data_IF_083743505685
#
_entry.id   IF_083743505685
#
_cell.length_a   1.000
_cell.length_b   1.000
_cell.length_c   1.000
_cell.angle_alpha   90.00
_cell.angle_beta   90.00
_cell.angle_gamma   90.00
#
_symmetry.space_group_name_H-M   'P 1'
#
loop_
_entity.id
_entity.type
_entity.pdbx_description
1 polymer ?
#
# COMPACT_ATOMS: atom_id res chain seq x y z
N UNK A 1 -17.70 32.44 16.31
CA UNK A 1 -16.66 31.59 15.41
C UNK A 1 -16.88 31.12 14.63
N UNK A 2 -16.22 31.11 13.27
CA UNK A 2 -16.63 30.69 11.88
C UNK A 2 -15.77 29.05 12.17
N UNK A 3 -16.91 28.31 12.28
CA UNK A 3 -15.24 27.13 12.25
C UNK A 3 -15.07 27.10 10.58
N UNK A 4 -13.80 26.95 10.78
CA UNK A 4 -13.38 26.37 9.01
C UNK A 4 -13.55 25.32 8.88
N UNK A 5 -14.90 24.96 8.02
CA UNK A 5 -14.76 23.30 6.98
C UNK A 5 -13.14 23.29 6.56
N UNK A 6 -12.91 22.33 7.57
CA UNK A 6 -11.87 21.14 6.99
C UNK A 6 -11.75 20.92 5.65
N UNK A 7 -10.58 21.63 5.12
CA UNK A 7 -10.49 20.81 3.60
C UNK A 7 -10.03 19.72 3.45
N UNK A 8 -11.45 19.02 2.57
CA UNK A 8 -11.43 17.77 2.29
C UNK A 8 -10.29 17.16 1.67
N UNK A 9 -8.66 18.02 1.29
CA UNK A 9 -7.90 17.04 0.70
C UNK A 9 -6.58 17.09 0.96
N UNK A 10 -6.88 17.37 2.41
CA UNK A 10 -5.58 16.85 3.18
C UNK A 10 -5.50 15.63 3.05
N UNK A 11 -3.98 14.91 2.80
CA UNK A 11 -3.18 13.78 2.30
C UNK A 11 -2.42 13.02 3.73
N UNK A 12 -3.16 13.91 4.86
CA UNK A 12 -2.97 13.36 6.20
C UNK A 12 -3.84 14.24 6.96
N UNK A 13 -3.37 13.89 8.47
CA UNK A 13 -4.15 14.49 9.63
C UNK A 13 -5.02 13.29 10.29
N UNK A 14 -5.25 12.10 10.23
CA UNK A 14 -6.17 10.84 10.26
C UNK A 14 -5.14 9.81 10.53
N UNK A 15 -5.45 8.61 10.95
CA UNK A 15 -5.52 7.61 11.43
C UNK A 15 -4.77 6.42 10.50
N UNK A 16 -3.34 6.35 10.37
CA UNK A 16 -2.98 5.60 9.50
C UNK A 16 -2.99 6.07 7.93
N UNK A 17 -2.64 7.35 7.70
CA UNK A 17 -2.29 8.16 6.68
C UNK A 17 -0.98 7.63 5.81
N UNK A 18 0.05 7.20 6.82
CA UNK A 18 1.47 6.55 6.51
C UNK A 18 0.87 5.24 5.73
N UNK A 19 0.17 5.00 6.13
CA UNK A 19 0.28 3.53 5.42
C UNK A 19 -0.79 3.44 3.98
N UNK A 20 -0.94 4.31 3.42
CA UNK A 20 -1.72 4.60 2.26
C UNK A 20 -0.77 4.94 1.21
N UNK A 21 0.47 5.33 1.92
CA UNK A 21 1.19 5.28 0.46
C UNK A 21 2.03 3.89 0.25
N UNK A 22 2.66 3.56 -0.99
CA UNK A 22 3.01 2.91 -1.61
C UNK A 22 4.66 2.49 -1.25
N UNK A 23 4.58 1.22 -0.63
CA UNK A 23 6.06 1.40 -0.17
C UNK A 23 6.74 0.27 -0.98
N UNK A 24 5.96 -0.72 -1.98
CA UNK A 24 6.86 -1.26 -3.14
C UNK A 24 7.17 0.11 -4.54
N UNK A 25 8.33 -0.46 -4.73
CA UNK A 25 8.54 0.63 -5.88
C UNK A 25 7.92 0.01 -7.45
N UNK A 26 7.34 -0.93 -7.52
CA UNK A 26 6.84 -1.51 -8.93
C UNK A 26 5.20 -0.54 -8.84
N UNK A 27 4.84 -0.75 -7.86
CA UNK A 27 2.96 -0.35 -8.04
C UNK A 27 3.35 1.66 -7.83
N UNK A 28 4.45 1.86 -6.98
CA UNK A 28 5.02 3.30 -7.19
C UNK A 28 5.12 3.53 -8.21
N UNK A 29 6.14 3.78 -8.83
CA UNK A 29 6.30 3.48 -10.44
C UNK A 29 5.24 3.51 -11.50
N UNK A 30 3.98 2.87 -11.08
CA UNK A 30 3.11 2.57 -11.94
C UNK A 30 1.72 3.34 -11.21
N UNK A 31 2.61 4.65 -10.77
CA UNK A 31 0.74 5.91 -9.99
C UNK A 31 0.74 5.23 -8.58
N UNK A 32 0.88 4.35 -8.51
CA UNK A 32 -0.42 3.36 -7.17
C UNK A 32 -1.35 2.78 -7.93
N UNK A 33 -1.29 2.59 -9.21
CA UNK A 33 -2.66 1.91 -9.95
C UNK A 33 -2.05 0.35 -9.53
N UNK A 34 -3.00 -0.03 -8.73
CA UNK A 34 -2.40 -1.64 -8.39
C UNK A 34 -3.54 -2.74 -8.33
N UNK A 35 -5.13 -1.71 -7.85
CA UNK A 35 -6.11 -2.25 -7.22
C UNK A 35 -6.60 -3.71 -8.23
N UNK A 36 -6.53 -3.53 -9.37
CA UNK A 36 -6.80 -4.33 -10.62
C UNK A 36 -5.63 -5.05 -11.11
N UNK A 37 -4.53 -4.89 -10.99
CA UNK A 37 -3.52 -5.59 -11.45
C UNK A 37 -3.19 -6.78 -10.34
N UNK A 38 -2.64 -6.28 -9.22
CA UNK A 38 -2.47 -7.33 -7.92
C UNK A 38 -1.61 -8.32 -8.39
N UNK A 39 -1.06 -8.60 -9.00
CA UNK A 39 -0.49 -9.76 -9.79
C UNK A 39 1.02 -10.22 -8.58
N UNK A 40 1.61 -9.79 -8.06
CA UNK A 40 2.53 -9.89 -7.14
C UNK A 40 2.72 -10.41 -5.86
N UNK A 41 3.73 -10.18 -4.41
CA UNK A 41 3.27 -10.24 -3.35
C UNK A 41 2.42 -9.20 -2.66
N UNK A 42 3.05 -7.38 -3.28
CA UNK A 42 2.41 -6.18 -3.32
C UNK A 42 0.67 -6.28 -3.08
N UNK A 43 0.01 -7.45 -3.57
CA UNK A 43 -1.22 -7.51 -3.35
C UNK A 43 -1.88 -7.48 -1.96
N UNK A 44 -0.99 -8.23 -1.05
CA UNK A 44 -1.25 -8.13 0.22
C UNK A 44 -1.74 -6.38 0.99
N UNK A 45 -0.92 -5.44 0.02
CA UNK A 45 -0.96 -4.51 0.49
C UNK A 45 -1.77 -3.67 -0.31
N UNK A 46 -2.77 -4.06 -1.21
CA UNK A 46 -3.29 -2.94 -2.51
C UNK A 46 -4.34 -3.83 -2.59
N UNK A 47 -4.78 -5.10 -2.61
CA UNK A 47 -5.87 -6.00 -3.29
C UNK A 47 -5.20 -7.19 -2.59
N UNK A 48 -6.01 -7.99 -1.54
CA UNK A 48 -5.70 -9.29 -0.89
C UNK A 48 -6.43 -10.60 -1.61
N UNK A 49 -7.26 -10.37 -2.66
CA UNK A 49 -7.54 -11.14 -4.03
C UNK A 49 -6.62 -11.59 -4.91
N UNK A 50 -5.14 -10.07 -5.14
CA UNK A 50 -4.36 -10.77 -5.99
C UNK A 50 -3.44 -11.97 -5.57
N UNK A 51 -3.61 -12.41 -4.04
CA UNK A 51 -2.27 -12.89 -3.90
C UNK A 51 -3.01 -14.37 -5.15
N UNK A 52 -4.06 -14.40 -5.10
CA UNK A 52 -4.17 -16.03 -6.09
C UNK A 52 -3.81 -16.12 -7.31
N UNK A 53 -2.80 -15.12 -7.99
CA UNK A 53 -1.74 -14.99 -8.77
C UNK A 53 -0.91 -14.99 -8.54
N UNK A 54 -0.41 -15.06 -7.05
CA UNK A 54 1.19 -15.32 -7.29
C UNK A 54 1.34 -17.47 -6.93
N UNK A 55 1.81 -17.72 -8.18
CA UNK A 55 2.11 -19.47 -8.09
C UNK A 55 3.02 -20.26 -7.32
N UNK A 56 3.93 -18.89 -6.94
CA UNK A 56 5.55 -19.88 -6.18
C UNK A 56 5.69 -18.56 -4.82
N UNK A 57 5.98 -19.39 -3.82
CA UNK A 57 6.34 -19.10 -2.73
C UNK A 57 7.01 -17.37 -2.84
N UNK A 58 7.20 -16.39 -2.13
CA UNK A 58 7.39 -14.97 -2.89
C UNK A 58 7.72 -14.13 -1.42
N UNK A 59 9.12 -14.06 -1.40
CA UNK A 59 9.36 -12.90 -0.25
C UNK A 59 9.85 -11.71 -0.55
N UNK A 60 9.82 -10.99 0.09
CA UNK A 60 8.97 -9.40 -1.08
C UNK A 60 9.54 -8.26 0.30
N UNK A 61 10.41 -7.79 -0.46
CA UNK A 61 10.76 -6.32 0.51
C UNK A 61 10.92 -4.71 0.15
N UNK A 62 10.41 -4.00 0.66
CA UNK A 62 10.45 -2.45 0.34
C UNK A 62 10.62 -1.18 1.20
N UNK A 63 11.44 -0.39 0.64
CA UNK A 63 11.87 0.60 1.24
C UNK A 63 11.32 2.10 0.88
N UNK A 64 11.12 2.83 1.40
CA UNK A 64 10.87 5.01 0.84
C UNK A 64 11.80 5.41 1.82
N UNK A 65 11.93 5.97 0.84
CA UNK A 65 12.84 7.47 1.57
C UNK A 65 11.97 8.08 1.35
N UNK A 66 11.87 9.16 2.59
CA UNK A 66 10.68 10.47 2.31
C UNK A 66 11.26 11.50 2.42
N UNK A 67 11.42 12.85 2.48
CA UNK A 67 11.69 13.81 3.07
C UNK A 67 11.31 14.14 4.47
N UNK A 68 12.11 15.06 5.21
CA UNK A 68 11.93 15.08 6.90
C UNK A 68 12.10 13.59 7.42
N UNK A 69 12.65 12.91 7.29
CA UNK A 69 14.07 11.67 7.78
C UNK A 69 12.34 11.33 8.26
N UNK A 70 11.12 10.95 7.37
CA UNK A 70 10.30 9.90 7.01
C UNK A 70 10.83 8.64 6.58
N UNK A 71 10.33 7.36 7.15
CA UNK A 71 11.09 6.02 6.49
C UNK A 71 9.53 5.36 6.41
N UNK A 72 9.58 4.71 5.16
CA UNK A 72 8.64 3.55 5.11
C UNK A 72 9.06 2.33 4.93
N UNK A 73 8.92 1.34 5.62
CA UNK A 73 9.34 -0.26 5.59
C UNK A 73 8.72 -1.23 5.02
N UNK A 74 8.32 -2.22 3.99
CA UNK A 74 7.74 -3.44 4.14
C UNK A 74 8.75 -4.58 3.72
N UNK A 75 7.57 -5.95 4.79
CA UNK A 75 8.16 -6.56 4.56
C UNK A 75 7.27 -8.11 4.14
N UNK A 76 7.39 -8.61 3.06
CA UNK A 76 6.03 -9.85 3.05
C UNK A 76 6.51 -11.22 3.04
N UNK A 77 5.62 -12.05 3.26
CA UNK A 77 5.95 -13.38 2.55
C UNK A 77 4.39 -14.20 2.09
N UNK A 78 4.29 -14.62 0.68
CA UNK A 78 3.51 -15.45 0.24
C UNK A 78 3.39 -16.50 -0.13
N UNK A 79 2.60 -17.45 0.46
CA UNK A 79 2.72 -19.34 0.10
C UNK A 79 1.54 -19.46 -0.34
N UNK A 80 1.34 -19.38 -1.92
CA UNK A 80 0.16 -20.28 -2.30
C UNK A 80 0.10 -21.59 -1.84
N UNK A 81 -1.08 -22.36 -1.40
CA UNK A 81 -1.64 -23.36 -1.31
C UNK A 81 -2.35 -24.31 -2.38
N UNK A 82 -2.73 -24.82 -1.92
CA UNK A 82 -3.62 -26.09 -2.62
C UNK A 82 -5.19 -24.98 -3.06
N UNK A 83 -5.83 -25.64 -4.53
CA UNK A 83 -6.64 -25.20 -4.47
C UNK A 83 -6.84 -24.17 -4.83
N UNK A 84 -6.13 -23.11 -5.63
CA UNK A 84 -5.94 -22.26 -5.92
C UNK A 84 -6.55 -20.57 -5.08
N UNK A 85 -5.29 -21.11 -3.99
CA UNK A 85 -5.81 -19.83 -2.92
C UNK A 85 -4.19 -19.78 -2.10
N UNK A 86 -3.68 -18.80 -1.53
CA UNK A 86 -2.58 -18.51 -1.00
C UNK A 86 -3.12 -17.73 0.66
N UNK A 87 -2.17 -17.68 1.08
CA UNK A 87 -1.70 -17.40 2.46
C UNK A 87 -0.58 -16.25 2.39
N UNK A 88 -0.60 -15.03 3.30
CA UNK A 88 0.26 -14.19 3.28
C UNK A 88 0.44 -13.69 4.48
N UNK A 89 1.53 -13.36 5.17
CA UNK A 89 1.94 -12.52 5.83
C UNK A 89 2.79 -11.11 5.60
N UNK A 90 2.50 -10.30 6.37
CA UNK A 90 3.21 -8.43 6.00
C UNK A 90 3.19 -7.77 7.70
N UNK A 91 4.14 -7.23 7.19
CA UNK A 91 4.77 -5.96 8.14
C UNK A 91 5.04 -4.69 7.55
N UNK A 92 4.83 -4.02 8.10
CA UNK A 92 4.69 -2.70 7.24
C UNK A 92 5.11 -1.42 8.46
N UNK A 93 6.31 -0.90 8.52
CA UNK A 93 7.16 -0.40 9.55
C UNK A 93 6.99 1.62 8.72
N UNK A 94 6.28 2.85 9.51
CA UNK A 94 6.52 4.49 9.33
C UNK A 94 7.03 4.46 10.38
N UNK A 95 8.23 5.36 9.89
CA UNK A 95 8.87 6.19 11.13
C UNK A 95 8.60 7.36 10.87
N UNK A 96 9.00 8.45 11.67
CA UNK A 96 8.94 10.11 11.65
C UNK A 96 10.08 10.29 12.04
N UNK A 97 11.12 10.62 11.91
CA UNK A 97 12.23 11.33 12.27
C UNK A 97 12.28 11.75 13.83
N UNK A 98 13.22 11.79 14.57
CA UNK A 98 13.61 12.26 15.82
C UNK A 98 13.32 13.87 16.09
N UNK A 99 12.29 14.26 16.58
CA UNK A 99 11.78 16.11 16.62
C UNK A 99 12.36 16.12 18.31
N UNK A 100 13.80 17.39 18.15
CA UNK A 100 13.73 17.97 19.63
C UNK A 100 12.58 18.44 20.17
N UNK A 101 11.96 17.95 21.87
CA UNK A 101 11.38 18.56 22.27
C UNK A 101 11.54 20.06 22.50
N UNK A 102 10.70 20.85 22.35
CA UNK A 102 10.77 22.53 22.78
C UNK A 102 9.33 22.91 23.60
N UNK A 103 10.07 23.42 24.62
CA UNK A 103 8.61 24.15 25.77
C UNK A 103 7.98 25.33 24.82
N UNK A 104 6.77 26.04 24.86
CA UNK A 104 6.06 26.66 24.76
C UNK A 104 7.26 28.16 24.62
N UNK A 105 8.22 28.73 24.81
CA UNK A 105 8.94 29.36 24.38
C UNK A 105 10.22 29.45 23.60
N UNK A 106 10.18 28.31 22.56
CA UNK A 106 10.91 27.22 21.83
C UNK A 106 12.14 26.86 22.63
N UNK A 107 12.30 27.01 23.45
CA UNK A 107 13.53 26.61 24.51
C UNK A 107 13.63 24.84 24.15
N UNK A 108 14.87 24.04 24.12
CA UNK A 108 15.07 22.90 24.05
C UNK A 108 14.88 22.08 25.43
N UNK A 109 14.37 21.06 25.37
CA UNK A 109 13.82 20.29 26.90
C UNK A 109 14.80 19.26 27.20
N UNK A 110 15.76 18.88 25.89
CA UNK A 110 17.09 18.04 26.40
C UNK A 110 16.90 16.25 26.06
N UNK A 111 15.37 16.19 25.39
CA UNK A 111 14.95 15.37 24.83
C UNK A 111 14.34 15.12 23.46
N UNK A 112 13.97 13.80 22.59
CA UNK A 112 13.94 13.44 21.47
C UNK A 112 12.43 13.21 21.71
N UNK A 113 11.59 13.82 20.53
CA UNK A 113 10.06 13.09 20.62
C UNK A 113 9.79 12.22 19.04
N UNK A 114 9.77 10.72 19.35
CA UNK A 114 9.65 9.94 18.28
C UNK A 114 8.41 9.58 18.10
N UNK A 115 7.73 9.63 16.57
CA UNK A 115 6.55 9.02 16.06
C UNK A 115 6.89 7.77 15.25
N UNK A 116 6.19 6.41 15.75
CA UNK A 116 6.15 5.04 14.94
C UNK A 116 5.27 4.31 14.70
N UNK A 117 5.02 4.49 13.30
CA UNK A 117 3.82 2.84 13.21
C UNK A 117 4.39 1.56 12.97
N UNK A 118 3.23 0.87 13.01
CA UNK A 118 3.20 -0.52 12.92
C UNK A 118 2.08 -1.27 12.05
N UNK A 119 2.31 -2.17 11.08
CA UNK A 119 1.19 -2.55 10.71
C UNK A 119 1.76 -4.28 10.45
N UNK A 120 0.99 -5.36 11.12
CA UNK A 120 1.07 -6.55 10.80
C UNK A 120 -0.24 -7.07 10.52
N UNK A 121 0.03 -8.13 9.53
CA UNK A 121 -1.24 -7.99 8.63
C UNK A 121 -0.91 -9.97 7.97
N UNK A 122 -1.96 -10.52 8.02
CA UNK A 122 -2.54 -12.21 7.70
C UNK A 122 -3.67 -12.01 6.55
N UNK A 123 -3.02 -12.52 5.52
CA UNK A 123 -3.72 -12.40 4.27
C UNK A 123 -4.15 -13.71 4.22
N UNK A 124 -5.71 -13.98 3.88
CA UNK A 124 -6.37 -15.03 3.03
C UNK A 124 -6.82 -15.06 1.70
N UNK A 125 -6.49 -15.16 0.75
CA UNK A 125 -7.43 -15.73 -0.89
C UNK A 125 -7.13 -16.70 -1.17
N UNK A 126 -8.67 -17.10 -2.09
CA UNK A 126 -9.28 -18.15 -2.78
C UNK A 126 -9.75 -17.37 -3.66
N UNK A 127 -9.46 -17.98 -5.03
CA UNK A 127 -10.33 -18.21 -6.17
C UNK A 127 -11.74 -19.33 -5.95
N UNK A 128 -12.41 -18.93 -6.02
CA UNK A 128 -13.61 -20.10 -6.05
C UNK A 128 -14.24 -20.15 -7.44
N UNK A 129 -13.89 -19.26 -8.38
CA UNK A 129 -14.47 -20.09 -9.71
C UNK A 129 -13.59 -19.64 -10.62
N UNK A 130 -13.19 -19.75 -11.69
CA UNK A 130 -11.90 -19.61 -12.96
C UNK A 130 -12.42 -17.72 -13.01
N UNK A 131 -13.27 -17.57 -13.04
CA UNK A 131 -13.35 -16.00 -13.29
C UNK A 131 -13.28 -14.66 -11.54
N UNK A 132 -13.83 -15.61 -11.08
CA UNK A 132 -13.45 -14.64 -9.48
C UNK A 132 -12.68 -14.91 -8.18
N UNK A 133 -11.44 -14.36 -7.53
CA UNK A 133 -10.94 -14.39 -6.79
C UNK A 133 -11.21 -13.65 -5.56
N UNK A 134 -11.29 -13.81 -4.23
CA UNK A 134 -11.93 -13.13 -3.50
C UNK A 134 -10.77 -13.45 -2.10
N UNK A 135 -10.35 -12.04 -1.32
CA UNK A 135 -9.13 -12.19 -0.38
C UNK A 135 -9.76 -11.58 0.98
N UNK A 136 -9.06 -11.62 2.20
CA UNK A 136 -9.53 -10.94 3.35
C UNK A 136 -7.72 -10.62 3.48
N UNK A 137 -8.00 -9.49 4.10
CA UNK A 137 -6.41 -9.18 5.19
C UNK A 137 -7.05 -9.06 6.37
N UNK A 138 -6.30 -9.47 7.84
CA UNK A 138 -6.96 -8.90 9.12
C UNK A 138 -5.36 -7.98 9.49
N UNK A 139 -5.66 -7.09 9.86
CA UNK A 139 -4.28 -6.00 10.10
C UNK A 139 -4.52 -5.73 11.79
N UNK A 140 -3.34 -5.71 12.62
CA UNK A 140 -3.08 -5.72 13.78
C UNK A 140 -2.02 -4.03 13.37
N UNK A 141 -2.86 -3.08 13.77
CA UNK A 141 -1.99 -1.60 13.73
C UNK A 141 -1.48 -1.31 15.69
N UNK A 142 -0.21 -1.24 15.23
CA UNK A 142 0.56 -0.24 16.52
C UNK A 142 1.31 1.45 16.49
N UNK A 143 0.48 2.13 16.85
CA UNK A 143 1.35 3.70 17.13
C UNK A 143 1.99 3.77 18.35
N UNK A 144 2.93 4.29 17.74
CA UNK A 144 3.17 5.10 19.31
C UNK A 144 3.93 6.85 18.95
N UNK A 145 3.22 7.39 19.69
CA UNK A 145 3.39 8.85 19.43
C UNK A 145 4.65 9.69 21.43
N UNK A 146 5.55 9.77 21.07
CA UNK A 146 6.23 10.37 22.30
C UNK A 146 6.20 8.87 23.71
N UNK A 147 5.59 9.49 24.28
CA UNK A 147 4.89 8.72 25.36
C UNK A 147 3.63 7.63 25.56
N UNK A 148 2.79 7.89 24.72
CA UNK A 148 1.65 7.41 24.39
C UNK A 148 1.86 6.67 23.25
N UNK A 149 0.90 5.43 23.67
CA UNK A 149 0.64 4.54 22.35
C UNK A 149 -1.01 4.02 22.20
N UNK A 150 -1.35 3.52 21.03
CA UNK A 150 -2.19 2.87 20.78
C UNK A 150 -2.38 1.49 20.40
N UNK A 151 -3.29 0.71 19.93
CA UNK A 151 -3.23 0.05 18.89
C UNK A 151 -4.80 -0.29 18.32
N UNK A 152 -4.85 -0.93 17.16
CA UNK A 152 -6.48 -1.47 16.41
C UNK A 152 -5.96 -2.71 15.51
N UNK A 153 -7.42 -3.19 15.60
CA UNK A 153 -7.40 -4.43 14.70
C UNK A 153 -8.49 -4.03 13.30
N UNK A 154 -7.90 -4.02 12.25
CA UNK A 154 -8.82 -3.79 10.90
C UNK A 154 -8.95 -4.88 10.27
N UNK A 155 -9.89 -4.73 9.16
CA UNK A 155 -9.91 -5.77 8.14
C UNK A 155 -10.18 -4.97 6.67
N UNK A 156 -9.31 -5.84 5.65
CA UNK A 156 -9.47 -5.44 4.24
C UNK A 156 -10.00 -6.45 3.41
N UNK A 157 -10.88 -5.75 2.81
CA UNK A 157 -11.32 -6.87 1.63
C UNK A 157 -10.76 -6.60 0.39
N UNK A 158 -10.83 -8.10 -0.46
CA UNK A 158 -10.81 -7.50 -1.62
C UNK A 158 -11.09 -8.13 -2.95
N UNK A 159 -11.92 -8.41 -4.12
CA UNK A 159 -12.60 -9.19 -5.20
C UNK A 159 -11.44 -8.60 -6.70
N UNK A 160 -11.02 -9.71 -6.80
CA UNK A 160 -11.00 -9.79 -8.41
C UNK A 160 -11.56 -10.64 -9.66
N UNK A 161 -12.44 -9.86 -10.81
CA UNK A 161 -12.56 -10.31 -11.58
C UNK A 161 -11.46 -10.66 -12.77
N UNK A 162 -11.41 -12.01 -13.08
CA UNK A 162 -10.46 -12.03 -14.30
C UNK A 162 -11.63 -11.74 -15.73
N UNK A 163 -11.67 -11.22 -16.14
CA UNK A 163 -12.61 -11.14 -17.64
C UNK A 163 -12.54 -11.75 -18.62
N UNK A 164 -11.51 -12.27 -18.88
CA UNK A 164 -11.28 -12.98 -20.22
C UNK A 164 -11.28 -14.54 -19.68
N UNK A 165 -11.46 -14.93 -18.56
CA UNK A 165 -12.15 -16.56 -17.97
C UNK A 165 -13.88 -16.35 -17.93
N UNK A 166 -14.50 -14.87 -18.36
CA UNK A 166 -16.08 -14.56 -17.89
C UNK A 166 -16.43 -15.07 -19.88
N UNK A 167 -15.64 -14.63 -20.74
CA UNK A 167 -16.10 -15.20 -22.16
C UNK A 167 -14.88 -15.69 -22.92
N UNK A 168 -16.24 -16.47 -24.04
CA UNK A 168 -15.53 -17.17 -25.36
C UNK A 168 -13.59 -16.38 -25.80
N UNK A 169 -13.96 -15.21 -25.25
CA UNK A 169 -12.95 -14.32 -25.64
C UNK A 169 -11.34 -15.11 -25.19
N UNK A 170 -11.71 -15.54 -24.38
CA UNK A 170 -10.47 -16.50 -24.00
C UNK A 170 -9.77 -17.12 -24.66
N UNK A 171 -10.23 -17.83 -25.58
CA UNK A 171 -9.84 -19.14 -26.29
C UNK A 171 -9.65 -18.68 -28.12
N UNK A 172 -9.57 -16.72 -28.54
CA UNK A 172 -9.09 -16.39 -29.55
C UNK A 172 -8.00 -16.11 -29.67
N UNK A 173 -7.48 -16.58 -30.09
CA UNK A 173 -5.72 -16.98 -30.98
C UNK A 173 -5.54 -15.12 -31.26
N UNK A 174 -4.48 -14.43 -31.20
CA UNK A 174 -3.85 -12.77 -31.45
C UNK A 174 -5.00 -11.88 -30.85
N UNK A 175 -5.53 -12.06 -29.76
CA UNK A 175 -6.06 -10.87 -28.84
C UNK A 175 -5.25 -9.38 -28.94
N UNK A 176 -5.90 -8.27 -29.32
CA UNK A 176 -5.09 -7.30 -28.88
C UNK A 176 -4.82 -6.92 -27.72
N UNK A 177 -6.15 -7.23 -26.71
CA UNK A 177 -6.01 -7.10 -25.22
C UNK A 177 -6.12 -8.30 -24.89
N UNK A 178 -5.43 -7.89 -23.32
CA UNK A 178 -5.35 -9.75 -23.05
C UNK A 178 -5.10 -9.67 -21.48
N UNK A 179 -5.69 -10.42 -20.61
CA UNK A 179 -5.89 -10.47 -18.84
C UNK A 179 -6.12 -9.53 -18.54
N UNK A 180 -7.11 -9.17 -18.90
CA UNK A 180 -8.63 -8.20 -18.28
C UNK A 180 -8.34 -8.74 -16.98
N UNK A 181 -8.53 -7.82 -16.13
CA UNK A 181 -8.72 -7.88 -14.57
C UNK A 181 -9.22 -6.48 -13.86
N UNK A 182 -10.63 -6.90 -13.41
CA UNK A 182 -11.21 -6.06 -12.24
C UNK A 182 -11.10 -6.18 -10.98
N UNK A 183 -10.71 -5.15 -10.08
CA UNK A 183 -10.66 -4.99 -8.66
C UNK A 183 -11.28 -4.41 -7.99
N UNK A 184 -11.98 -4.64 -7.21
CA UNK A 184 -12.61 -4.07 -6.00
C UNK A 184 -12.06 -4.32 -4.42
N UNK A 185 -11.72 -2.96 -3.71
CA UNK A 185 -11.35 -3.54 -2.60
C UNK A 185 -12.10 -2.34 -1.84
N UNK A 186 -12.15 -2.84 -0.18
CA UNK A 186 -12.66 -2.02 1.22
C UNK A 186 -11.32 -2.53 1.87
N UNK A 187 -11.07 -1.31 2.57
CA UNK A 187 -10.24 -1.43 3.31
C UNK A 187 -10.37 -0.16 4.80
N UNK A 188 -9.75 -1.04 5.53
CA UNK A 188 -9.76 -0.28 7.34
C UNK A 188 -11.12 -0.28 7.57
N UNK A 189 -11.53 -1.25 7.53
CA UNK A 189 -13.09 -1.72 8.44
C UNK A 189 -12.83 -1.86 9.83
N UNK A 190 -13.57 -1.25 10.65
CA UNK A 190 -13.33 -1.55 12.03
C UNK A 190 -12.12 -0.76 12.57
N UNK A 191 -11.43 -0.38 12.38
CA UNK A 191 -9.92 0.19 12.82
C UNK A 191 -10.22 1.35 12.89
N UNK A 192 -9.41 1.47 14.60
CA UNK A 192 -9.89 2.60 15.23
C UNK A 192 -8.56 2.88 16.38
N UNK A 193 -7.72 3.89 16.67
CA UNK A 193 -7.02 4.52 17.67
C UNK A 193 -7.73 4.73 18.26
N UNK A 194 -7.54 4.06 19.72
CA UNK A 194 -8.13 4.80 21.16
C UNK A 194 -7.47 5.06 21.98
N UNK A 195 -7.23 6.41 21.58
CA UNK A 195 -5.69 7.36 22.56
C UNK A 195 -6.26 7.23 24.15
N UNK A 196 -5.18 7.25 24.85
CA UNK A 196 -5.74 7.60 26.09
C UNK A 196 -4.23 8.06 26.56
N UNK A 197 -4.38 9.79 27.46
CA UNK A 197 -3.43 10.37 27.72
C UNK A 197 -3.48 9.86 29.46
N UNK A 198 -4.49 9.55 29.94
CA UNK A 198 -4.53 8.96 31.38
C UNK A 198 -3.63 8.78 32.35
N UNK A 199 -2.24 8.01 31.77
CA UNK A 199 -1.04 7.44 32.28
C UNK A 199 -0.01 8.38 31.88
N UNK A 200 0.42 9.42 31.10
CA UNK A 200 0.74 10.93 30.57
C UNK A 200 0.80 11.81 32.01
N UNK A 201 -0.71 12.20 32.17
CA UNK A 201 -1.14 13.35 32.94
C UNK A 201 -0.41 12.80 34.65
N UNK A 202 -1.45 11.58 35.34
CA UNK A 202 -0.95 11.06 36.05
C UNK A 202 0.73 11.71 36.85
N UNK A 203 1.63 11.02 35.61
CA UNK A 203 2.90 11.32 36.36
C UNK A 203 2.99 12.64 36.61
N UNK A 204 2.30 13.86 35.82
CA UNK A 204 2.65 14.93 36.13
C UNK A 204 2.09 15.83 36.88
N UNK A 205 0.92 15.03 37.92
CA UNK A 205 -0.03 15.71 39.29
C UNK A 205 -1.02 16.91 38.22
N UNK A 206 -1.18 16.87 36.82
CA UNK A 206 -2.26 17.63 36.25
C UNK A 206 -3.62 16.76 36.03
N UNK A 207 -4.74 16.98 35.80
CA UNK A 207 -6.03 17.09 35.33
C UNK A 207 -6.19 15.55 34.81
N UNK A 208 -7.20 15.00 35.01
CA UNK A 208 -7.26 13.46 34.47
C UNK A 208 -7.10 13.62 32.85
N UNK A 209 -6.64 12.74 32.44
CA UNK A 209 -6.28 12.46 30.87
C UNK A 209 -7.57 12.51 30.10
N UNK A 210 -7.58 12.51 28.63
CA UNK A 210 -8.60 12.62 27.81
C UNK A 210 -8.62 11.31 26.85
N UNK A 211 -9.91 10.83 26.86
CA UNK A 211 -9.78 9.66 25.68
C UNK A 211 -10.45 9.84 24.66
N UNK A 212 -9.81 9.55 23.54
CA UNK A 212 -10.25 9.84 22.21
C UNK A 212 -9.78 9.00 21.01
N UNK A 213 -10.95 8.58 20.42
CA UNK A 213 -11.14 7.94 18.91
C UNK A 213 -10.41 8.55 17.89
N UNK A 214 -9.63 8.00 17.31
CA UNK A 214 -9.14 8.70 15.88
C UNK A 214 -9.15 7.43 15.17
N UNK A 215 -10.59 7.78 14.21
CA UNK A 215 -11.09 6.33 12.98
C UNK A 215 -10.16 6.73 11.85
N UNK A 216 -9.25 5.27 11.62
CA UNK A 216 -9.19 5.02 10.09
C UNK A 216 -10.35 5.61 9.06
N UNK A 217 -10.26 5.97 8.08
CA UNK A 217 -10.93 6.16 7.07
C UNK A 217 -11.05 4.82 6.31
N UNK A 218 -12.22 4.66 6.58
CA UNK A 218 -12.90 3.33 4.90
C UNK A 218 -12.44 3.90 4.00
N UNK A 219 -12.06 3.46 3.03
CA UNK A 219 -11.32 2.91 1.97
C UNK A 219 -11.87 2.27 0.95
N UNK A 220 -12.42 2.66 -0.13
CA UNK A 220 -13.14 1.81 -1.14
C UNK A 220 -12.19 2.21 -2.71
N UNK A 221 -12.04 1.39 -3.29
CA UNK A 221 -10.99 1.28 -4.41
C UNK A 221 -11.79 0.92 -5.56
N UNK A 222 -11.98 0.74 -6.72
CA UNK A 222 -12.10 0.47 -7.96
C UNK A 222 -10.41 0.27 -8.57
N UNK A 223 -10.48 -0.82 -9.70
CA UNK A 223 -9.34 -1.22 -10.19
C UNK A 223 -9.31 -1.87 -11.28
N UNK A 224 -8.80 -1.57 -12.90
CA UNK A 224 -8.87 -2.16 -14.23
C UNK A 224 -7.41 -2.00 -14.10
N UNK A 225 -6.75 -3.60 -15.02
CA UNK A 225 -5.92 -4.02 -15.56
C UNK A 225 -5.87 -4.45 -17.11
N UNK A 226 -5.17 -4.47 -18.05
CA UNK A 226 -5.05 -5.17 -18.99
C UNK A 226 -3.65 -5.28 -19.56
N UNK A 227 -3.05 -6.50 -20.41
CA UNK A 227 -2.06 -6.20 -21.32
C UNK A 227 -1.73 -6.21 -22.75
N UNK A 228 -1.42 -5.65 -23.78
CA UNK A 228 -1.48 -5.54 -24.77
C UNK A 228 0.24 -5.91 -25.30
N UNK A 229 0.17 -5.84 -26.91
CA UNK A 229 1.19 -5.74 -27.53
C UNK A 229 1.95 -6.99 -27.02
N UNK A 230 1.27 -8.01 -27.20
CA UNK A 230 1.58 -9.71 -27.06
C UNK A 230 2.48 -9.52 -25.45
N UNK A 231 1.41 -9.15 -24.57
CA UNK A 231 1.63 -8.91 -23.44
C UNK A 231 3.01 -8.20 -22.78
N UNK A 232 3.35 -7.31 -23.76
CA UNK A 232 4.47 -6.59 -23.35
C UNK A 232 3.82 -5.45 -22.43
N UNK A 233 3.21 -4.93 -22.50
CA UNK A 233 2.44 -3.45 -21.77
C UNK A 233 1.84 -3.87 -21.39
N UNK A 234 1.58 -3.88 -19.96
CA UNK A 234 0.93 -3.89 -18.83
C UNK A 234 0.32 -2.27 -18.60
N UNK A 235 -1.28 -2.26 -18.55
CA UNK A 235 -1.63 -0.66 -18.11
C UNK A 235 -2.69 -1.45 -17.16
N UNK A 236 -2.65 -0.54 -16.06
CA UNK A 236 -3.38 0.02 -14.77
C UNK A 236 -4.16 1.09 -14.84
N UNK A 237 -5.29 0.89 -14.10
CA UNK A 237 -6.32 1.87 -13.71
C UNK A 237 -6.71 2.25 -12.72
N UNK A 238 -7.01 3.00 -11.62
CA UNK A 238 -7.53 2.58 -10.30
C UNK A 238 -8.27 4.11 -9.56
N UNK A 239 -9.12 4.08 -9.22
CA UNK A 239 -9.83 5.40 -8.34
C UNK A 239 -10.59 4.34 -7.08
N UNK A 240 -10.10 5.35 -6.35
CA UNK A 240 -10.45 5.14 -4.86
C UNK A 240 -10.83 6.49 -4.41
N UNK A 241 -11.99 6.51 -3.11
CA UNK A 241 -12.53 7.04 -2.46
C UNK A 241 -12.58 6.67 -0.87
N UNK A 242 -11.84 7.63 0.23
CA UNK A 242 -11.83 7.06 1.17
C UNK A 242 -12.98 8.03 1.98
N UNK A 243 -13.44 7.60 3.35
CA UNK A 243 -14.29 9.12 3.91
C UNK A 243 -13.75 10.10 4.83
N UNK A 244 -12.61 10.57 4.32
CA UNK A 244 -11.89 11.81 5.18
C UNK A 244 -11.07 12.94 3.62
N UNK A 245 -11.45 12.03 2.33
CA UNK A 245 -10.60 13.09 1.23
C UNK A 245 -11.63 12.85 0.07
N UNK A 246 -11.28 13.50 -0.66
CA UNK A 246 -11.40 13.79 -2.26
C UNK A 246 -11.82 12.35 -2.96
N UNK A 247 -12.18 11.68 -4.45
CA UNK A 247 -11.82 10.74 -4.90
C UNK A 247 -10.57 11.03 -5.76
N UNK A 248 -9.87 10.05 -5.84
CA UNK A 248 -8.49 10.29 -6.39
C UNK A 248 -8.43 9.09 -7.49
N UNK A 249 -7.52 9.14 -8.68
CA UNK A 249 -7.64 8.74 -9.91
C UNK A 249 -6.00 8.25 -10.01
N UNK A 250 -6.04 7.15 -10.52
CA UNK A 250 -3.68 6.54 -10.69
C UNK A 250 -3.99 6.23 -12.18
N UNK A 251 -3.02 6.27 -12.99
CA UNK A 251 -2.99 5.83 -13.91
C UNK A 251 -1.63 4.93 -14.26
N UNK A 252 -0.99 4.07 -14.67
CA UNK A 252 0.08 3.16 -14.81
C UNK A 252 0.41 2.47 -15.92
N UNK A 253 1.80 2.09 -16.53
CA UNK A 253 2.11 1.45 -17.43
C UNK A 253 3.66 0.89 -16.85
N UNK A 254 3.71 -0.84 -17.38
CA UNK A 254 5.04 -1.48 -17.30
C UNK A 254 5.02 -1.79 -18.47
N UNK A 255 6.15 -1.70 -19.14
CA UNK A 255 6.45 -1.95 -20.22
C UNK A 255 7.74 -2.88 -20.05
N UNK A 256 7.54 -4.58 -20.71
CA UNK A 256 8.90 -5.38 -20.51
C UNK A 256 9.18 -5.49 -21.86
N UNK A 257 10.76 -4.47 -21.58
CA UNK A 257 11.76 -4.62 -22.65
C UNK A 257 12.01 -5.86 -23.67
N UNK A 258 12.56 -7.17 -22.24
CA UNK A 258 13.11 -7.97 -22.52
C UNK A 258 12.88 -8.60 -21.13
N UNK A 259 13.12 -10.08 -21.06
CA UNK A 259 13.25 -10.72 -19.60
C UNK A 259 13.51 -10.39 -18.51
N UNK A 260 14.73 -9.26 -19.03
CA UNK A 260 15.55 -9.02 -17.53
C UNK A 260 15.34 -7.53 -16.76
N UNK A 261 14.18 -6.44 -17.98
CA UNK A 261 14.63 -5.43 -18.52
C UNK A 261 12.48 -4.79 -18.19
N UNK A 262 12.77 -4.28 -17.10
CA UNK A 262 10.80 -3.36 -17.36
C UNK A 262 11.28 -2.08 -17.16
N UNK A 263 10.49 -1.22 -17.70
CA UNK A 263 10.01 0.04 -17.47
C UNK A 263 9.29 0.58 -17.25
N UNK A 264 8.82 1.30 -16.14
CA UNK A 264 7.23 1.99 -15.92
C UNK A 264 7.43 3.74 -15.52
N UNK A 265 6.28 3.69 -15.71
CA UNK A 265 5.84 5.04 -15.54
C UNK A 265 3.94 4.90 -15.74
N UNK A 266 3.84 5.95 -14.70
CA UNK A 266 2.80 6.61 -13.46
C UNK A 266 2.26 7.92 -13.34
N UNK A 267 1.09 7.78 -13.02
CA UNK A 267 0.42 9.35 -13.11
C UNK A 267 0.10 8.76 -11.27
N UNK A 268 0.12 9.48 -10.26
CA UNK A 268 -0.70 9.65 -8.91
C UNK A 268 -1.27 11.19 -8.72
N UNK A 269 -2.36 11.06 -8.57
CA UNK A 269 -3.39 12.16 -9.12
C UNK A 269 -2.51 13.58 -9.43
N UNK A 270 -2.22 13.03 -10.40
CA UNK A 270 -1.47 14.34 -11.60
C UNK A 270 -0.19 14.35 -11.48
N UNK A 271 0.50 13.39 -10.48
CA UNK A 271 1.99 13.55 -10.01
C UNK A 271 2.37 12.31 -10.86
N UNK A 272 3.51 12.68 -11.50
CA UNK A 272 4.46 11.70 -12.44
C UNK A 272 5.78 11.00 -11.30
N UNK A 273 5.46 9.68 -11.96
CA UNK A 273 6.13 8.43 -11.08
C UNK A 273 6.50 7.77 -12.45
N UNK A 274 8.15 7.18 -12.43
CA UNK A 274 8.67 6.41 -13.11
C UNK A 274 9.33 5.70 -12.38
N UNK A 275 10.14 4.23 -12.94
CA UNK A 275 10.87 3.54 -12.11
C UNK A 275 11.47 2.55 -13.54
N UNK A 276 12.13 1.86 -12.52
CA UNK A 276 12.51 0.59 -13.76
C UNK A 276 12.75 -1.11 -12.77
N UNK A 277 12.94 -1.97 -13.37
CA UNK A 277 12.85 -3.66 -12.50
C UNK A 277 14.27 -4.34 -13.14
N UNK A 278 14.63 -5.10 -12.51
CA UNK A 278 15.31 -5.64 -12.94
C UNK A 278 15.31 -7.17 -12.75
N UNK A 279 14.84 -8.49 -13.99
CA UNK A 279 14.53 -9.52 -13.23
C UNK A 279 16.09 -10.76 -13.57
N UNK A 280 16.53 -11.19 -12.81
CA UNK A 280 17.70 -12.08 -12.32
C UNK A 280 17.28 -13.33 -12.01
N UNK A 281 17.38 -14.16 -12.70
CA UNK A 281 17.04 -16.05 -12.66
C UNK A 281 18.39 -16.63 -11.91
N UNK A 282 18.28 -17.05 -10.91
CA UNK A 282 19.95 -17.65 -9.97
C UNK A 282 19.20 -19.31 -9.60
N UNK A 283 19.57 -19.61 -10.58
CA UNK A 283 19.14 -21.56 -10.05
C UNK A 283 17.75 -21.73 -9.96
N UNK A 284 17.48 -21.90 -8.93
CA UNK A 284 15.89 -21.95 -8.13
C UNK A 284 14.74 -20.40 -7.73
N UNK A 285 16.07 -19.29 -7.79
CA UNK A 285 15.47 -18.35 -7.45
C UNK A 285 15.49 -17.60 -8.53
N UNK A 286 14.13 -16.78 -8.76
CA UNK A 286 14.10 -15.44 -9.21
C UNK A 286 13.98 -13.91 -8.40
N UNK A 287 15.18 -13.39 -9.01
CA UNK A 287 14.99 -12.17 -7.71
C UNK A 287 14.86 -10.94 -9.26
N UNK A 288 13.38 -9.99 -8.67
CA UNK A 288 13.26 -9.28 -9.13
C UNK A 288 13.66 -7.75 -8.26
N UNK A 289 14.57 -6.92 -8.69
CA UNK A 289 15.07 -5.46 -7.98
C UNK A 289 14.59 -4.63 -9.08
N UNK A 290 13.74 -3.32 -8.61
CA UNK A 290 12.73 -2.71 -8.59
C UNK A 290 13.26 -1.31 -7.54
N UNK A 291 13.30 0.03 -8.67
CA UNK A 291 13.12 1.08 -8.13
C UNK A 291 12.24 1.80 -8.89
N UNK A 292 11.55 2.95 -7.72
CA UNK A 292 10.97 3.90 -8.20
C UNK A 292 11.51 5.50 -7.44
N UNK A 293 10.96 6.28 -8.26
CA UNK A 293 11.15 7.78 -8.29
C UNK A 293 9.67 8.00 -8.60
N UNK A 294 9.20 9.24 -7.23
CA UNK A 294 7.53 9.71 -6.97
C UNK A 294 7.77 10.85 -6.93
N UNK A 295 7.71 12.05 -7.70
CA UNK A 295 7.24 13.28 -7.70
C UNK A 295 6.12 13.78 -6.07
N UNK A 296 6.89 13.94 -5.44
CA UNK A 296 5.74 15.02 -4.30
C UNK A 296 4.73 16.12 -4.77
N UNK A 297 4.12 16.88 -4.29
CA UNK A 297 3.53 17.32 -4.14
C UNK A 297 4.38 19.11 -3.57
N UNK A 298 4.07 19.73 -4.11
CA UNK A 298 4.41 21.35 -4.02
C UNK A 298 5.74 21.57 -3.43
N UNK A 299 7.10 20.98 -3.92
CA UNK A 299 8.26 21.64 -3.85
C UNK A 299 8.60 20.76 -2.53
N UNK A 300 8.48 19.80 -2.20
CA UNK A 300 8.29 18.61 -1.14
C UNK A 300 9.66 18.03 -1.77
N UNK A 301 9.93 18.03 -2.74
CA UNK A 301 11.20 16.63 -3.08
C UNK A 301 10.62 16.10 -3.87
N UNK A 302 11.45 14.76 -3.72
CA UNK A 302 10.89 13.81 -4.21
C UNK A 302 11.47 12.34 -3.22
N UNK A 303 10.09 11.35 -3.56
CA UNK A 303 10.48 9.92 -2.69
C UNK A 303 11.05 8.93 -3.50
N UNK A 304 11.75 7.68 -3.02
CA UNK A 304 12.80 7.19 -3.72
C UNK A 304 12.16 5.88 -3.24
N UNK A 305 11.94 4.69 -4.29
CA UNK A 305 11.38 3.70 -3.47
C UNK A 305 12.53 2.51 -4.26
N UNK A 306 12.74 1.25 -3.12
CA UNK A 306 13.92 0.06 -3.87
C UNK A 306 12.68 -0.52 -3.09
N UNK A 307 12.55 -2.29 -4.06
CA UNK A 307 12.05 -3.23 -3.58
C UNK A 307 12.87 -4.02 -4.12
N UNK A 308 12.99 -5.69 -3.55
CA UNK A 308 13.38 -6.70 -3.96
C UNK A 308 12.43 -7.68 -3.91
N UNK A 309 11.85 -8.36 -4.61
CA UNK A 309 11.15 -9.57 -4.59
C UNK A 309 12.20 -10.50 -4.92
N UNK A 310 12.05 -11.82 -4.05
CA UNK A 310 12.84 -13.39 -3.92
C UNK A 310 11.24 -14.27 -4.58
N UNK A 311 11.23 -14.87 -5.50
CA UNK A 311 10.37 -16.28 -5.78
C UNK A 311 11.47 -17.68 -6.01
N UNK A 312 10.58 -18.22 -5.20
CA UNK A 312 11.23 -19.90 -4.64
C UNK A 312 10.39 -21.10 -4.88
#
# INVERSE_FOLDING_TARGET
MAGQAARSDEDGGYAGAIFQLSVQARPAAMGGAFYGLSDDAGAQYFNPAGLTQVSQNTFSSGYRVMTLDRKLGYLSMVIPTRMESAIGISWLYGGYGEVTARNRSGRELGRTISSEEHMFGLTFAKRFIPYLSVGTKLGYYYKKLANIDANSIGINLGALLFVDSLFEYAYMDNKPVQDITVGLVVNNLAATYPWTTNDYWERYSYNPGVSQDDEFPILVGFGLSFKTFKQKLTTAFDIEKNTKQTAKARFGGEYMVDKMLRLRAGLNQGRLTAGLGLVQEINKFTLLFDYAFSAEKADEGSDHIISLNMVF
#
